data_IF_554384067891
#
_entry.id   IF_554384067891
#
_cell.length_a   1.000
_cell.length_b   1.000
_cell.length_c   1.000
_cell.angle_alpha   90.00
_cell.angle_beta   90.00
_cell.angle_gamma   90.00
#
_symmetry.space_group_name_H-M   'P 1'
#
loop_
_entity.id
_entity.type
_entity.pdbx_description
1 polymer ?
#
# COMPACT_ATOMS: atom_id res chain seq x y z
N UNK A 1 -30.58 -6.94 -5.53
CA UNK A 1 -29.32 -6.36 -5.75
C UNK A 1 -29.10 -5.97 -4.14
N UNK A 2 -27.72 -6.11 -3.25
CA UNK A 2 -27.28 -6.16 -2.41
C UNK A 2 -27.16 -4.11 -2.44
N UNK A 3 -27.66 -2.90 -1.32
CA UNK A 3 -27.20 -2.21 -0.84
C UNK A 3 -25.95 -2.33 -1.15
N UNK A 4 -24.92 -1.28 -1.82
CA UNK A 4 -23.72 -1.56 -1.11
C UNK A 4 -23.53 -0.28 -0.74
N UNK A 5 -23.00 -0.11 0.69
CA UNK A 5 -22.86 0.62 1.42
C UNK A 5 -20.88 1.68 0.73
N UNK A 6 -21.28 2.44 0.32
CA UNK A 6 -20.41 3.37 -0.42
C UNK A 6 -19.28 3.80 0.69
N UNK A 7 -19.56 3.88 1.96
CA UNK A 7 -18.77 4.16 2.96
C UNK A 7 -17.81 2.99 3.08
N UNK A 8 -18.76 1.93 3.29
CA UNK A 8 -17.53 0.33 3.49
C UNK A 8 -16.40 0.05 2.25
N UNK A 9 -16.97 0.84 1.35
CA UNK A 9 -16.58 0.46 0.13
C UNK A 9 -14.84 1.87 0.00
N UNK A 10 -15.24 2.49 0.74
CA UNK A 10 -14.42 3.69 0.70
C UNK A 10 -13.40 3.32 2.15
N UNK A 11 -13.84 2.94 3.00
CA UNK A 11 -13.09 2.26 4.28
C UNK A 11 -12.10 1.37 3.74
N UNK A 12 -12.86 0.49 3.37
CA UNK A 12 -12.32 -0.81 2.72
C UNK A 12 -11.21 -0.38 1.48
N UNK A 13 -10.71 0.71 0.90
CA UNK A 13 -9.91 1.30 -0.09
C UNK A 13 -8.21 1.78 1.03
N UNK A 14 -9.44 2.33 1.57
CA UNK A 14 -8.05 3.39 2.77
C UNK A 14 -7.92 2.34 3.38
N UNK A 15 -7.94 1.15 3.75
CA UNK A 15 -7.18 -0.09 4.57
C UNK A 15 -6.51 -0.59 3.30
N UNK A 16 -6.40 -0.81 2.04
CA UNK A 16 -5.92 -1.36 1.56
C UNK A 16 -3.96 -0.42 1.00
N UNK A 17 -4.77 0.83 1.35
CA UNK A 17 -3.37 2.19 1.00
C UNK A 17 -2.56 2.19 2.12
N UNK A 18 -3.41 1.48 3.47
CA UNK A 18 -2.27 1.41 4.63
C UNK A 18 -1.68 0.58 5.10
N UNK A 19 -2.33 -0.85 4.05
CA UNK A 19 -1.62 -2.42 4.82
C UNK A 19 -0.46 -2.06 3.55
N UNK A 20 -0.54 -1.56 2.19
CA UNK A 20 0.60 -1.04 1.50
C UNK A 20 1.57 -0.42 1.92
N UNK A 21 1.32 0.41 2.78
CA UNK A 21 1.93 1.43 3.28
C UNK A 21 2.75 0.33 4.56
N UNK A 22 2.17 -0.29 5.21
CA UNK A 22 2.53 -1.38 5.97
C UNK A 22 3.89 -2.16 5.67
N UNK A 23 3.57 -2.81 4.71
CA UNK A 23 4.24 -3.45 3.63
C UNK A 23 5.41 -3.25 3.12
N UNK A 24 5.53 -2.03 2.51
CA UNK A 24 6.56 -1.08 2.04
C UNK A 24 7.36 -0.85 3.49
N UNK A 25 6.84 -0.28 4.81
CA UNK A 25 7.26 0.12 5.77
C UNK A 25 8.38 -1.68 6.32
N UNK A 26 7.67 -2.57 6.41
CA UNK A 26 8.65 -3.96 6.71
C UNK A 26 9.59 -4.50 5.57
N UNK A 27 9.49 -4.12 4.46
CA UNK A 27 10.36 -4.11 3.35
C UNK A 27 11.41 -3.43 3.28
N UNK A 28 11.27 -2.28 3.63
CA UNK A 28 12.10 -1.40 4.27
C UNK A 28 13.12 -1.20 5.56
N UNK A 29 12.74 -1.88 6.20
CA UNK A 29 13.13 -2.22 7.31
C UNK A 29 13.71 -3.72 7.42
N UNK A 30 13.71 -4.42 6.53
CA UNK A 30 14.46 -5.97 6.32
C UNK A 30 15.15 -5.70 5.61
N UNK A 31 15.31 -4.87 4.76
CA UNK A 31 16.58 -4.24 3.66
C UNK A 31 17.42 -3.27 4.53
N UNK A 32 17.22 -2.38 5.29
CA UNK A 32 17.99 -1.76 5.66
C UNK A 32 18.65 -2.55 6.96
N UNK A 33 18.17 -3.32 7.40
CA UNK A 33 18.81 -4.34 8.77
C UNK A 33 19.79 -5.02 7.47
N UNK A 34 19.76 -5.36 6.60
CA UNK A 34 20.64 -6.56 5.40
C UNK A 34 21.56 -5.56 5.13
N UNK A 35 21.29 -4.06 5.19
CA UNK A 35 22.36 -3.41 4.50
C UNK A 35 23.49 -3.29 6.02
N UNK A 36 23.04 -3.24 6.98
CA UNK A 36 24.44 -2.96 7.91
C UNK A 36 24.97 -1.93 8.06
N UNK A 37 24.47 -0.77 8.15
CA UNK A 37 24.90 0.56 7.69
C UNK A 37 25.08 1.30 8.73
N UNK A 38 26.19 1.81 9.04
CA UNK A 38 26.10 2.77 10.04
C UNK A 38 25.75 4.12 9.84
N UNK A 39 25.20 4.54 8.59
CA UNK A 39 24.24 5.71 7.85
C UNK A 39 22.89 5.03 7.99
N UNK A 40 22.73 4.14 8.92
CA UNK A 40 21.02 3.52 8.74
C UNK A 40 20.39 4.33 8.49
N UNK A 41 19.72 5.58 9.04
CA UNK A 41 18.79 7.04 8.56
C UNK A 41 19.11 7.57 6.90
N UNK A 42 19.60 7.48 6.44
CA UNK A 42 19.96 7.58 5.42
C UNK A 42 19.24 6.04 4.33
N UNK A 43 20.25 5.02 4.78
CA UNK A 43 19.33 3.87 3.97
C UNK A 43 18.05 3.70 3.90
N UNK A 44 17.20 4.19 5.08
CA UNK A 44 15.83 3.85 5.80
C UNK A 44 15.26 4.51 5.09
N UNK A 45 15.11 6.63 5.43
CA UNK A 45 14.72 7.45 4.64
C UNK A 45 14.90 8.40 3.33
N UNK A 46 16.16 7.99 3.19
CA UNK A 46 16.38 8.66 1.62
C UNK A 46 16.80 7.05 0.77
N UNK A 47 17.48 6.85 0.69
CA UNK A 47 17.64 5.60 -0.86
C UNK A 47 16.47 4.75 -0.48
N UNK A 48 15.95 4.14 0.34
CA UNK A 48 14.70 3.74 0.65
C UNK A 48 13.41 3.84 0.65
N UNK A 49 13.65 5.44 -0.07
CA UNK A 49 12.13 6.17 0.23
C UNK A 49 11.48 5.90 -0.98
N UNK A 50 9.68 5.64 -1.29
CA UNK A 50 9.45 6.01 -2.57
C UNK A 50 9.87 6.72 -3.70
N UNK A 51 10.28 8.02 -3.30
CA UNK A 51 10.04 8.59 -4.57
C UNK A 51 11.67 8.47 -4.73
N UNK A 52 12.75 7.50 -4.47
CA UNK A 52 13.81 6.63 -5.03
C UNK A 52 13.67 5.46 -5.53
N UNK A 53 12.65 4.55 -4.45
CA UNK A 53 13.20 3.39 -5.00
C UNK A 53 11.36 2.38 -4.65
N UNK A 54 10.66 2.90 -6.20
CA UNK A 54 9.23 2.37 -5.45
C UNK A 54 9.24 0.94 -4.77
N UNK A 55 8.38 0.33 -4.29
CA UNK A 55 7.99 -0.93 -3.80
C UNK A 55 8.16 -2.01 -4.44
N UNK A 56 7.69 -1.99 -5.81
CA UNK A 56 8.51 -2.76 -6.48
C UNK A 56 9.69 -3.38 -7.08
N UNK A 57 10.93 -2.30 -7.14
CA UNK A 57 11.73 -2.40 -6.78
C UNK A 57 12.51 -2.61 -5.78
N UNK A 58 12.00 -2.33 -4.99
CA UNK A 58 12.01 -3.06 -3.36
C UNK A 58 11.89 -4.71 -3.04
N UNK A 59 10.79 -5.12 -3.47
CA UNK A 59 10.58 -6.45 -3.87
C UNK A 59 11.59 -7.46 -4.63
N UNK A 60 11.87 -6.87 -5.77
CA UNK A 60 13.19 -7.37 -6.67
C UNK A 60 14.28 -7.37 -5.66
N UNK A 61 14.48 -5.90 -5.06
CA UNK A 61 16.00 -6.44 -4.10
C UNK A 61 16.03 -6.80 -2.88
N UNK A 62 14.57 -7.25 -2.91
CA UNK A 62 14.38 -8.45 -1.45
C UNK A 62 14.34 -9.74 -1.98
N UNK A 63 13.83 -10.09 -3.13
CA UNK A 63 14.07 -11.43 -3.79
C UNK A 63 15.90 -11.57 -4.56
N UNK A 64 16.39 -10.28 -4.36
CA UNK A 64 17.71 -10.58 -4.79
C UNK A 64 18.48 -11.32 -3.25
N UNK A 65 17.95 -10.32 -2.11
CA UNK A 65 18.71 -10.91 -0.84
C UNK A 65 18.47 -12.19 -0.22
N UNK A 66 16.96 -13.06 -0.57
CA UNK A 66 16.59 -14.14 -0.33
C UNK A 66 17.45 -14.97 -0.66
N UNK A 67 17.32 -14.62 -2.16
CA UNK A 67 18.31 -15.75 -2.81
C UNK A 67 20.22 -16.19 -2.65
N UNK A 68 20.70 -14.40 -2.11
CA UNK A 68 22.17 -14.58 -2.17
C UNK A 68 22.12 -15.75 -0.77
N UNK A 69 21.34 -15.38 0.13
CA UNK A 69 21.52 -15.62 1.49
C UNK A 69 20.37 -16.83 2.24
N UNK A 70 20.29 -17.66 0.54
CA UNK A 70 19.27 -18.93 0.74
C UNK A 70 17.88 -18.96 1.77
N UNK A 71 17.66 -17.73 2.04
CA UNK A 71 16.71 -17.77 2.64
C UNK A 71 15.60 -18.29 2.27
N UNK A 72 14.65 -19.35 3.44
CA UNK A 72 13.88 -20.03 2.92
C UNK A 72 12.42 -19.55 3.17
N UNK A 73 11.98 -19.47 2.01
CA UNK A 73 10.15 -18.69 1.41
C UNK A 73 9.15 -19.76 1.40
N UNK A 74 8.31 -19.32 1.48
CA UNK A 74 7.25 -20.05 0.36
C UNK A 74 7.24 -19.96 -0.91
N UNK A 75 7.21 -20.94 -1.79
CA UNK A 75 7.17 -20.50 -3.51
C UNK A 75 6.33 -20.07 -4.16
N UNK A 76 5.11 -19.40 -3.24
CA UNK A 76 3.81 -18.74 -3.48
C UNK A 76 4.52 -16.99 -3.09
N UNK A 77 5.64 -16.65 -2.49
CA UNK A 77 5.86 -15.51 -2.30
C UNK A 77 5.90 -14.41 -3.51
N UNK A 78 6.22 -14.41 -4.16
CA UNK A 78 6.60 -14.13 -5.49
C UNK A 78 5.42 -13.25 -6.18
N UNK A 79 4.61 -14.56 -6.01
CA UNK A 79 2.91 -14.68 -6.71
C UNK A 79 2.36 -13.72 -5.65
N UNK A 80 2.30 -13.53 -4.14
CA UNK A 80 1.62 -12.91 -3.02
C UNK A 80 2.16 -11.32 -3.71
N UNK A 81 3.48 -11.32 -3.57
CA UNK A 81 3.80 -9.91 -3.91
C UNK A 81 3.12 -9.18 -5.20
N UNK A 82 3.23 -10.06 -6.48
CA UNK A 82 2.86 -9.44 -7.99
C UNK A 82 1.45 -9.30 -7.58
N UNK A 83 0.55 -9.93 -6.70
CA UNK A 83 -0.90 -10.06 -6.79
C UNK A 83 -1.78 -8.59 -6.30
N UNK A 84 -0.66 -8.64 -5.13
CA UNK A 84 -0.60 -7.38 -4.00
C UNK A 84 -0.35 -6.15 -4.63
N UNK A 85 0.37 -5.90 -5.38
CA UNK A 85 0.69 -4.60 -6.53
C UNK A 85 0.09 -4.90 -7.68
N UNK A 86 -0.89 -5.64 -7.65
CA UNK A 86 -1.35 -5.37 -8.78
C UNK A 86 -3.06 -5.00 -8.50
N UNK A 87 -3.48 -5.56 -7.80
CA UNK A 87 -5.17 -4.97 -6.77
C UNK A 87 -4.63 -3.98 -6.16
N UNK A 88 -3.21 -3.17 -5.86
CA UNK A 88 -3.22 -1.48 -5.35
C UNK A 88 -3.47 -1.01 -6.19
N UNK A 89 -2.73 -1.53 -7.74
CA UNK A 89 -2.89 -0.28 -8.60
C UNK A 89 -4.80 -0.08 -9.65
N UNK A 90 -5.01 -1.86 -9.54
CA UNK A 90 -6.10 -1.84 -9.45
C UNK A 90 -7.54 -0.62 -8.95
N UNK A 91 -7.32 -0.94 -7.44
CA UNK A 91 -7.69 0.41 -6.25
C UNK A 91 -6.86 1.78 -6.83
N UNK A 92 -5.49 2.01 -6.80
CA UNK A 92 -5.63 3.41 -7.24
C UNK A 92 -5.71 4.00 -8.67
N UNK A 93 -6.19 3.14 -9.22
CA UNK A 93 -6.23 3.86 -11.01
C UNK A 93 -7.55 3.71 -10.74
N UNK A 94 -8.24 3.31 -9.56
CA UNK A 94 -9.80 3.51 -10.14
C UNK A 94 -10.38 5.00 -9.89
N UNK A 95 -9.64 5.49 -10.14
CA UNK A 95 -9.66 7.23 -10.43
C UNK A 95 -11.08 8.00 -11.01
N UNK A 96 -11.97 7.38 -11.73
CA UNK A 96 -13.38 7.67 -11.42
C UNK A 96 -14.14 7.66 -10.39
N UNK A 97 -13.68 6.90 -9.34
CA UNK A 97 -14.03 6.60 -7.89
C UNK A 97 -14.00 7.59 -6.65
N UNK A 98 -13.13 8.88 -6.85
CA UNK A 98 -13.02 9.65 -5.81
C UNK A 98 -13.43 11.17 -6.86
N UNK A 99 -13.35 11.10 -8.47
CA UNK A 99 -14.39 11.94 -8.55
C UNK A 99 -15.43 13.03 -8.24
N UNK A 100 -16.34 12.14 -7.64
CA UNK A 100 -17.29 12.68 -7.40
C UNK A 100 -17.90 13.49 -6.32
N UNK A 101 -16.50 14.04 -5.65
CA UNK A 101 -16.34 15.03 -4.62
C UNK A 101 -15.42 16.51 -5.04
N UNK A 102 -16.11 17.64 -5.07
CA UNK A 102 -14.40 18.53 -4.95
C UNK A 102 -14.69 19.24 -3.62
N UNK A 103 -13.23 19.09 -3.12
CA UNK A 103 -12.63 19.87 -2.29
C UNK A 103 -13.31 21.48 -2.34
N UNK A 104 -14.03 21.84 -1.46
CA UNK A 104 -14.40 23.02 -1.67
C UNK A 104 -13.99 24.49 -0.91
N UNK A 105 -14.06 23.57 0.11
CA UNK A 105 -13.36 24.55 1.45
C UNK A 105 -12.71 23.29 2.40
N UNK A 106 -11.46 24.05 3.39
CA UNK A 106 -10.97 23.45 4.63
C UNK A 106 -11.52 23.90 5.85
N UNK A 107 -12.54 23.51 7.06
CA UNK A 107 -12.59 23.94 8.22
C UNK A 107 -11.15 23.67 8.89
N UNK A 108 -11.14 24.61 9.39
CA UNK A 108 -10.16 24.90 10.57
C UNK A 108 -10.49 25.30 11.77
N UNK A 109 -10.45 24.45 12.76
CA UNK A 109 -10.42 24.39 14.19
C UNK A 109 -9.34 24.40 14.97
N UNK A 110 -8.66 25.37 15.57
CA UNK A 110 -7.50 26.11 16.63
C UNK A 110 -7.69 25.65 17.85
N UNK A 111 -7.61 24.87 18.26
CA UNK A 111 -7.43 24.45 19.90
C UNK A 111 -6.07 24.45 20.79
N UNK A 112 -6.22 24.55 22.06
CA UNK A 112 -5.04 24.91 22.87
C UNK A 112 -3.95 23.54 22.45
N UNK A 113 -4.25 22.57 21.79
CA UNK A 113 -3.46 20.96 21.50
C UNK A 113 -2.65 21.36 19.91
N UNK A 114 -3.52 22.13 19.29
CA UNK A 114 -2.98 22.11 17.77
C UNK A 114 -4.25 22.78 16.65
N UNK A 115 -3.98 23.11 15.38
CA UNK A 115 -4.84 23.40 14.41
C UNK A 115 -4.89 21.42 13.84
N UNK A 116 -6.34 21.57 13.31
CA UNK A 116 -7.19 20.78 13.44
C UNK A 116 -7.69 20.66 11.86
N UNK A 117 -7.48 20.25 10.50
CA UNK A 117 -8.11 20.69 9.13
C UNK A 117 -8.62 19.72 8.71
N UNK A 118 -10.30 20.14 8.61
CA UNK A 118 -11.46 19.26 8.33
C UNK A 118 -11.66 19.80 6.79
N UNK A 119 -11.34 18.78 6.21
CA UNK A 119 -11.64 18.61 4.48
C UNK A 119 -13.20 19.20 4.33
N UNK A 120 -13.61 19.95 3.82
CA UNK A 120 -15.38 19.78 3.23
C UNK A 120 -15.77 20.03 1.68
N UNK A 121 -16.49 18.79 1.05
CA UNK A 121 -16.41 17.94 0.53
C UNK A 121 -17.95 18.50 -0.17
N UNK A 122 -18.38 18.59 -1.32
CA UNK A 122 -19.41 19.07 -2.06
C UNK A 122 -19.17 17.88 -3.21
N UNK A 123 -20.77 17.88 -3.98
CA UNK A 123 -20.61 17.11 -5.18
C UNK A 123 -20.05 17.75 -6.07
N UNK A 124 -19.49 17.07 -7.31
CA UNK A 124 -18.49 17.90 -8.54
C UNK A 124 -19.42 17.86 -9.29
N UNK A 125 -19.52 19.05 -10.13
CA UNK A 125 -20.65 18.79 -11.52
C UNK A 125 -20.00 18.08 -12.41
N UNK A 126 -20.65 17.00 -13.15
CA UNK A 126 -19.96 16.46 -14.34
C UNK A 126 -19.59 16.88 -15.44
N UNK A 127 -18.56 16.52 -15.25
CA UNK A 127 -17.26 16.87 -15.76
C UNK A 127 -17.11 15.38 -17.29
N UNK A 128 -17.62 15.98 -18.33
CA UNK A 128 -17.52 15.32 -19.71
C UNK A 128 -16.13 14.58 -19.68
N UNK A 129 -16.10 13.04 -19.75
CA UNK A 129 -14.89 12.86 -20.13
C UNK A 129 -15.25 11.36 -21.26
N UNK A 130 -14.85 11.27 -22.36
CA UNK A 130 -14.95 9.92 -22.87
C UNK A 130 -14.38 8.68 -22.70
N UNK A 131 -14.46 7.99 -21.87
CA UNK A 131 -14.14 6.74 -21.56
C UNK A 131 -15.54 5.93 -21.83
N UNK A 132 -15.29 4.75 -22.58
CA UNK A 132 -15.82 3.42 -23.17
C UNK A 132 -17.30 2.76 -21.68
N UNK A 133 -17.92 2.93 -21.44
CA UNK A 133 -18.61 1.93 -20.40
C UNK A 133 -18.99 2.54 -18.69
N UNK A 134 -18.94 3.37 -19.06
CA UNK A 134 -19.23 4.09 -17.33
C UNK A 134 -20.34 3.36 -16.28
N UNK A 135 -20.31 2.29 -16.49
CA UNK A 135 -20.91 1.73 -15.49
C UNK A 135 -19.77 0.78 -14.26
N UNK A 136 -20.49 1.53 -13.25
CA UNK A 136 -19.53 1.21 -11.79
C UNK A 136 -19.88 -0.18 -11.54
N UNK A 137 -18.85 -0.49 -11.33
CA UNK A 137 -18.81 -2.60 -10.13
C UNK A 137 -18.44 -2.11 -9.16
N UNK A 138 -18.98 -1.78 -8.01
CA UNK A 138 -18.74 -1.61 -6.62
C UNK A 138 -18.35 -3.18 -6.72
N UNK A 139 -19.25 -3.90 -6.84
CA UNK A 139 -19.05 -5.06 -6.69
C UNK A 139 -17.39 -5.37 -6.95
N UNK A 140 -16.91 -5.19 -7.97
CA UNK A 140 -15.64 -5.84 -8.46
C UNK A 140 -14.49 -4.88 -7.78
N UNK A 141 -14.76 -3.51 -7.28
CA UNK A 141 -13.74 -3.08 -5.77
C UNK A 141 -13.72 -3.86 -4.71
N UNK A 142 -14.76 -4.56 -4.15
CA UNK A 142 -15.04 -4.89 -3.04
C UNK A 142 -14.42 -6.42 -3.39
N UNK A 143 -14.80 -6.74 -4.10
CA UNK A 143 -13.90 -8.28 -4.66
C UNK A 143 -12.63 -8.15 -4.67
N UNK A 144 -11.76 -6.72 -4.87
CA UNK A 144 -10.46 -6.17 -5.34
C UNK A 144 -9.76 -6.33 -3.49
N UNK A 145 -10.55 -5.52 -3.12
CA UNK A 145 -10.41 -4.88 -1.45
C UNK A 145 -9.65 -6.98 -0.94
N UNK A 146 -10.84 -7.39 -1.15
CA UNK A 146 -11.00 -8.58 0.07
C UNK A 146 -10.00 -9.73 -1.13
N UNK A 147 -9.30 -9.53 -2.26
CA UNK A 147 -8.41 -10.56 -2.85
C UNK A 147 -7.32 -10.12 -2.34
N UNK A 148 -7.12 -8.48 -2.52
CA UNK A 148 -5.46 -7.53 -1.79
C UNK A 148 -5.71 -8.25 -0.09
N UNK A 149 -6.83 -8.41 0.88
CA UNK A 149 -6.39 -8.81 2.45
C UNK A 149 -5.84 -10.29 2.44
N UNK A 150 -6.67 -11.15 1.69
CA UNK A 150 -5.95 -12.14 1.68
C UNK A 150 -4.89 -12.53 1.37
N UNK A 151 -3.96 -11.85 0.33
CA UNK A 151 -2.51 -11.62 -0.21
C UNK A 151 -1.68 -11.10 0.78
N UNK A 152 -2.21 -9.99 1.77
CA UNK A 152 -1.73 -9.06 2.50
C UNK A 152 -1.53 -9.76 4.04
N UNK A 153 -2.20 -10.69 4.08
CA UNK A 153 -2.14 -11.50 5.58
C UNK A 153 -0.52 -12.32 5.09
N UNK A 154 -1.04 -13.26 4.38
CA UNK A 154 -0.12 -14.44 3.70
C UNK A 154 1.24 -13.33 3.25
N UNK A 155 1.71 -12.42 2.93
CA UNK A 155 2.79 -11.19 2.65
C UNK A 155 3.07 -11.46 3.52
N UNK A 156 2.44 -10.74 4.93
CA UNK A 156 2.91 -10.23 5.90
C UNK A 156 3.40 -10.76 6.96
N UNK A 157 2.86 -11.96 7.18
CA UNK A 157 3.40 -13.13 7.61
C UNK A 157 4.86 -13.74 7.01
N UNK A 158 4.90 -13.51 5.83
CA UNK A 158 5.92 -14.12 5.39
C UNK A 158 7.46 -13.29 5.71
N UNK A 159 6.76 -12.07 5.54
CA UNK A 159 8.01 -10.90 5.68
C UNK A 159 8.62 -11.37 7.06
N UNK A 160 7.61 -11.58 8.25
CA UNK A 160 7.93 -11.28 9.49
C UNK A 160 9.27 -12.15 9.98
N UNK A 161 8.79 -13.60 9.02
CA UNK A 161 9.72 -14.83 8.87
C UNK A 161 10.94 -14.18 8.32
N UNK A 162 10.87 -13.69 7.20
CA UNK A 162 12.38 -13.39 6.33
C UNK A 162 13.62 -12.34 7.36
N UNK A 163 12.48 -11.07 7.93
CA UNK A 163 13.01 -10.43 9.23
C UNK A 163 13.47 -10.92 9.51
N UNK A 164 12.88 -11.72 10.57
CA UNK A 164 13.76 -13.01 12.19
C UNK A 164 14.99 -13.65 11.30
N UNK A 165 15.14 -14.37 9.52
CA UNK A 165 16.12 -14.59 9.66
C UNK A 165 16.98 -13.87 8.89
N UNK A 166 16.97 -12.61 8.56
CA UNK A 166 17.93 -11.16 8.60
C UNK A 166 18.47 -11.05 9.34
N UNK A 167 17.98 -10.97 11.21
CA UNK A 167 18.28 -10.48 11.77
C UNK A 167 19.41 -11.76 12.83
N UNK A 168 18.79 -12.59 12.19
CA UNK A 168 19.82 -13.63 12.73
C UNK A 168 21.01 -13.88 11.87
N UNK A 169 21.25 -13.98 10.46
CA UNK A 169 22.68 -13.42 10.25
C UNK A 169 23.15 -12.22 10.29
N UNK A 170 22.70 -11.28 10.84
CA UNK A 170 23.72 -10.37 11.48
C UNK A 170 24.17 -10.36 12.67
N UNK A 171 23.75 -11.61 13.40
CA UNK A 171 24.05 -11.42 14.73
C UNK A 171 24.92 -12.47 15.28
N UNK A 172 25.30 -13.28 13.85
CA UNK A 172 26.50 -14.22 13.54
C UNK A 172 27.70 -13.78 13.21
#
# INVERSE_FOLDING_TARGET
>A
MSNIDLDEVKKSAAEVIVNCSLIEKKVKNILSSYIDSSKSFFISEILLNNSFISLAKKFKLLGYVIRKEDIKVNSDFRKWCFILMSKRNMIAHSDRLLEDYAIVDVDVDAGPEGVEYFPVYEDAPPKVSTIENGKFRFEEVEKTCKDFDKYYEKLDKELDKISHQIKRLNSS
#
